data_IF_274044849447
#
_entry.id   IF_274044849447
#
_cell.length_a   1.000
_cell.length_b   1.000
_cell.length_c   1.000
_cell.angle_alpha   90.00
_cell.angle_beta   90.00
_cell.angle_gamma   90.00
#
_symmetry.space_group_name_H-M   'P 1'
#
loop_
_entity.id
_entity.type
_entity.pdbx_description
1 polymer ?
#
# COMPACT_ATOMS: atom_id res chain seq x y z
N UNK A 1 -17.19 13.20 -1.29
CA UNK A 1 -16.18 13.50 -1.33
C UNK A 1 -15.46 15.31 -0.77
N UNK A 2 -14.55 14.83 0.41
CA UNK A 2 -13.88 16.63 0.70
C UNK A 2 -12.58 16.19 0.43
N UNK A 3 -11.57 17.22 0.26
CA UNK A 3 -10.44 17.25 0.07
C UNK A 3 -9.97 17.88 1.37
N UNK A 4 -8.68 16.93 1.82
CA UNK A 4 -8.73 16.93 2.93
C UNK A 4 -7.42 17.64 3.43
N UNK A 5 -6.01 17.14 2.55
CA UNK A 5 -5.06 17.72 1.82
C UNK A 5 -4.46 17.83 0.13
N UNK A 6 -4.15 19.09 -0.09
CA UNK A 6 -3.52 19.27 -1.12
C UNK A 6 -2.18 18.75 -1.54
N UNK A 7 -1.58 18.72 -2.44
CA UNK A 7 -0.56 18.04 -2.96
C UNK A 7 -0.31 16.81 -2.89
N UNK A 8 1.06 16.37 -3.62
CA UNK A 8 1.25 14.82 -3.82
C UNK A 8 1.83 14.28 -2.16
N UNK A 9 0.70 13.30 -2.54
CA UNK A 9 0.84 12.08 -1.06
C UNK A 9 1.49 10.95 -1.75
N UNK A 10 2.63 10.29 -1.16
CA UNK A 10 3.23 9.01 -1.45
C UNK A 10 2.68 7.86 -0.93
N UNK A 11 2.33 7.68 0.40
CA UNK A 11 1.31 6.88 0.66
C UNK A 11 0.64 7.03 2.15
N UNK A 12 -0.75 6.59 2.22
CA UNK A 12 -1.42 6.76 3.28
C UNK A 12 -1.05 5.28 4.57
N UNK A 13 -1.70 5.25 5.78
CA UNK A 13 -0.96 4.17 6.15
C UNK A 13 -2.60 4.60 7.37
N UNK A 14 -3.36 3.17 7.91
CA UNK A 14 -4.32 3.72 8.87
C UNK A 14 -3.38 3.64 10.08
N UNK A 15 -4.01 4.30 11.10
CA UNK A 15 -3.60 4.14 12.68
C UNK A 15 -5.11 3.40 13.81
N UNK A 16 -4.81 3.63 14.83
CA UNK A 16 -6.13 2.59 15.17
C UNK A 16 -7.05 3.97 15.70
N UNK A 17 -6.50 5.31 15.85
CA UNK A 17 -7.06 6.62 16.09
C UNK A 17 -7.11 7.27 14.56
N UNK A 18 -6.59 6.97 13.53
CA UNK A 18 -6.64 7.90 12.68
C UNK A 18 -5.75 7.36 10.92
N UNK A 19 -5.08 8.48 11.09
CA UNK A 19 -4.25 8.16 9.59
C UNK A 19 -2.67 9.28 9.48
N UNK A 20 -1.83 7.86 9.15
CA UNK A 20 -0.34 9.05 9.00
C UNK A 20 0.10 8.74 8.13
N UNK A 21 0.38 9.81 7.05
CA UNK A 21 1.19 9.86 5.60
C UNK A 21 2.19 10.91 5.43
N UNK A 22 3.15 10.30 3.90
CA UNK A 22 3.98 10.77 3.59
C UNK A 22 3.82 11.69 2.51
N UNK A 23 4.29 13.55 2.09
CA UNK A 23 4.18 13.80 1.16
C UNK A 23 5.09 14.73 0.74
N UNK A 24 5.01 15.16 -0.49
CA UNK A 24 6.17 15.75 -1.05
C UNK A 24 5.98 17.82 -0.51
N UNK A 25 6.46 18.09 0.33
CA UNK A 25 6.77 19.18 1.13
C UNK A 25 7.96 20.00 -0.10
N UNK A 26 8.34 20.22 -0.18
CA UNK A 26 9.62 20.80 -1.23
C UNK A 26 10.40 19.54 -2.46
N UNK A 27 10.93 20.75 -3.15
CA UNK A 27 11.74 19.77 -4.42
C UNK A 27 12.78 21.45 -4.10
N UNK A 28 14.28 20.83 -3.78
CA UNK A 28 15.16 21.91 -4.06
C UNK A 28 16.37 21.17 -4.74
N UNK A 29 16.85 21.85 -5.85
CA UNK A 29 18.00 20.86 -6.41
C UNK A 29 17.68 19.86 -6.57
N UNK A 30 16.31 19.62 -7.73
CA UNK A 30 16.17 17.93 -8.07
C UNK A 30 15.99 17.22 -6.57
N UNK A 31 16.30 17.17 -5.60
CA UNK A 31 16.11 16.75 -4.71
C UNK A 31 14.69 16.70 -3.33
N UNK A 32 14.04 15.52 -4.18
CA UNK A 32 12.61 15.24 -3.06
C UNK A 32 12.76 15.41 -1.67
N UNK A 33 12.08 16.53 -0.69
CA UNK A 33 11.83 16.91 0.46
C UNK A 33 10.43 16.12 0.55
N UNK A 34 10.96 15.28 1.91
CA UNK A 34 9.21 14.62 2.08
C UNK A 34 9.22 15.27 3.52
N UNK A 35 7.96 15.24 4.00
CA UNK A 35 7.48 15.24 5.36
C UNK A 35 6.45 14.38 5.71
N UNK A 36 5.64 14.50 6.98
CA UNK A 36 4.99 13.34 7.58
C UNK A 36 3.42 13.92 7.96
N UNK A 37 2.76 13.84 7.98
CA UNK A 37 1.60 14.46 8.57
C UNK A 37 0.84 12.87 9.16
N UNK A 38 0.13 13.35 10.73
CA UNK A 38 -1.03 12.66 11.54
C UNK A 38 -2.46 13.42 11.08
N UNK A 39 -3.24 12.77 10.97
CA UNK A 39 -4.84 13.32 11.74
C UNK A 39 -5.41 12.17 12.15
N UNK A 40 -6.09 12.50 13.32
CA UNK A 40 -6.77 11.48 14.51
C UNK A 40 -8.12 12.03 14.43
N UNK A 41 -9.50 11.23 14.73
CA UNK A 41 -10.74 10.78 15.01
C UNK A 41 -10.97 11.49 15.88
N UNK A 42 -10.10 12.11 16.98
CA UNK A 42 -10.84 13.05 18.15
C UNK A 42 -10.51 14.71 17.64
N UNK A 43 -10.11 14.94 17.05
CA UNK A 43 -9.62 16.10 16.49
C UNK A 43 -9.80 16.62 15.33
N UNK A 44 -9.68 15.81 14.15
CA UNK A 44 -9.86 15.87 12.76
C UNK A 44 -8.57 16.69 12.24
N UNK A 45 -7.66 17.11 12.92
CA UNK A 45 -6.34 18.14 12.68
C UNK A 45 -5.21 17.51 12.27
N UNK A 46 -5.13 18.20 11.25
CA UNK A 46 -3.37 17.24 10.75
C UNK A 46 -1.97 18.08 11.56
N UNK A 47 -1.46 16.94 12.06
CA UNK A 47 -0.38 17.38 12.99
C UNK A 47 0.81 16.51 12.24
N UNK A 48 2.03 17.75 12.43
CA UNK A 48 3.07 17.30 11.79
C UNK A 48 3.85 15.72 12.54
N UNK A 49 4.36 14.92 11.91
CA UNK A 49 4.54 14.61 12.73
C UNK A 49 6.91 13.98 12.42
N UNK A 50 7.11 13.09 13.54
CA UNK A 50 8.60 13.21 13.02
C UNK A 50 8.98 11.79 12.62
N UNK A 51 9.62 11.84 11.72
CA UNK A 51 9.79 10.62 10.91
C UNK A 51 10.36 9.53 11.54
N UNK A 52 10.26 9.22 13.04
CA UNK A 52 10.84 8.39 13.59
C UNK A 52 8.73 7.55 14.00
N UNK A 53 8.55 8.38 14.17
CA UNK A 53 6.67 7.25 14.06
C UNK A 53 6.06 7.03 13.21
N UNK A 54 6.33 8.03 11.34
CA UNK A 54 6.62 7.42 10.16
C UNK A 54 6.71 5.47 10.22
N UNK A 55 8.02 6.04 10.56
CA UNK A 55 9.04 4.67 10.18
C UNK A 55 8.45 3.70 10.93
N UNK A 56 7.98 3.84 12.18
CA UNK A 56 7.37 3.04 13.59
C UNK A 56 6.29 2.54 13.21
N UNK A 57 5.10 3.20 12.09
CA UNK A 57 3.57 2.76 11.86
C UNK A 57 4.46 1.98 10.74
N UNK A 58 5.21 2.29 9.81
CA UNK A 58 5.34 1.24 8.04
C UNK A 58 6.14 -0.25 8.29
N UNK A 59 7.19 -0.31 9.58
CA UNK A 59 8.01 -1.03 9.71
C UNK A 59 8.00 -1.70 10.99
N UNK A 60 7.02 -1.02 11.97
CA UNK A 60 7.43 -2.22 13.58
C UNK A 60 8.39 -1.74 14.51
N UNK A 61 8.80 -2.27 15.09
CA UNK A 61 9.57 -1.67 16.79
C UNK A 61 11.19 -1.75 16.21
N UNK A 62 11.32 -2.29 15.03
CA UNK A 62 12.53 -2.40 14.81
C UNK A 62 13.08 -1.33 13.06
N UNK A 63 12.38 -0.30 13.19
CA UNK A 63 12.01 0.54 11.83
C UNK A 63 13.52 0.90 11.49
N UNK A 64 14.31 1.69 12.16
CA UNK A 64 15.56 1.57 12.03
C UNK A 64 16.80 1.10 11.14
N UNK A 65 16.29 -0.45 11.55
CA UNK A 65 17.62 -1.42 11.10
C UNK A 65 16.94 -1.86 9.95
N UNK A 66 15.53 -1.88 9.77
CA UNK A 66 14.49 -1.84 8.16
C UNK A 66 14.84 -1.19 7.72
N UNK A 67 14.76 0.16 7.90
CA UNK A 67 14.74 1.94 7.30
C UNK A 67 16.63 1.57 6.06
N UNK A 68 16.69 1.38 7.07
CA UNK A 68 18.64 1.23 6.78
C UNK A 68 18.87 0.35 5.15
N UNK A 69 18.12 -0.89 5.33
CA UNK A 69 18.17 -2.22 4.29
C UNK A 69 17.29 -1.62 2.96
N UNK A 70 16.36 -0.22 3.18
CA UNK A 70 15.72 -0.22 2.14
C UNK A 70 16.52 1.63 1.24
N UNK A 71 17.11 1.42 0.35
CA UNK A 71 17.18 2.29 -0.74
C UNK A 71 16.66 3.56 -0.85
N UNK A 72 15.31 3.07 -0.41
CA UNK A 72 14.08 4.03 -0.59
C UNK A 72 13.46 3.56 0.44
N UNK A 73 12.75 3.82 1.67
CA UNK A 73 11.90 3.74 2.45
C UNK A 73 10.38 4.66 2.31
N UNK A 74 10.47 5.57 1.58
CA UNK A 74 9.41 5.80 0.44
C UNK A 74 8.38 5.38 0.18
N UNK A 75 9.40 4.60 -1.22
CA UNK A 75 8.57 3.79 -2.13
C UNK A 75 8.88 2.56 -1.97
N UNK A 76 9.50 1.64 -1.34
CA UNK A 76 8.85 0.44 -0.88
C UNK A 76 7.90 0.02 -0.11
N UNK A 77 7.38 -0.72 -0.32
CA UNK A 77 6.00 -1.52 0.38
C UNK A 77 6.50 -2.73 1.32
N UNK A 78 5.45 -2.37 2.49
CA UNK A 78 5.88 -3.32 3.53
C UNK A 78 4.79 -3.65 4.39
N UNK A 79 4.55 -4.59 4.84
CA UNK A 79 3.63 -5.49 5.70
C UNK A 79 4.23 -5.68 7.07
N UNK A 80 4.29 -5.39 7.85
CA UNK A 80 4.25 -6.14 9.46
C UNK A 80 3.70 -7.30 9.60
N UNK A 81 3.90 -8.18 9.83
CA UNK A 81 2.80 -9.41 10.03
C UNK A 81 2.97 -9.57 11.38
N UNK A 82 2.10 -11.19 11.83
CA UNK A 82 1.48 -10.88 13.15
C UNK A 82 2.75 -11.06 14.21
N UNK A 83 3.63 -11.87 13.93
CA UNK A 83 4.99 -11.92 14.87
C UNK A 83 6.02 -11.08 14.03
N UNK A 84 5.47 -9.87 14.20
CA UNK A 84 6.14 -8.74 13.90
C UNK A 84 7.53 -9.17 13.00
N UNK A 85 7.48 -9.95 12.24
CA UNK A 85 8.67 -9.86 10.45
C UNK A 85 8.04 -9.01 10.04
N UNK A 86 8.96 -8.47 8.85
CA UNK A 86 8.76 -7.34 8.02
C UNK A 86 8.75 -7.93 6.79
N UNK A 87 7.74 -7.82 5.83
CA UNK A 87 8.17 -8.38 4.45
C UNK A 87 8.13 -7.06 3.39
N UNK A 88 9.03 -6.99 2.84
CA UNK A 88 9.15 -5.70 2.45
C UNK A 88 9.12 -5.99 0.51
N UNK A 89 8.99 -5.19 -0.07
CA UNK A 89 8.64 -5.04 -1.82
C UNK A 89 9.02 -3.85 -2.61
N UNK A 90 10.45 -3.80 -3.03
CA UNK A 90 11.07 -3.08 -3.17
C UNK A 90 10.45 -3.02 -5.07
N UNK A 91 10.39 -1.81 -5.86
CA UNK A 91 9.38 -1.17 -7.02
C UNK A 91 10.37 -2.09 -8.29
N UNK A 92 11.57 -2.63 -8.05
CA UNK A 92 11.48 -3.70 -8.91
C UNK A 92 11.39 -4.78 -8.62
N UNK A 93 10.58 -5.30 -8.13
CA UNK A 93 10.16 -6.41 -7.72
C UNK A 93 10.52 -7.36 -6.95
N UNK A 94 11.88 -7.10 -6.61
CA UNK A 94 12.82 -7.49 -5.15
C UNK A 94 11.74 -7.35 -4.00
N UNK A 95 11.93 -8.75 -3.48
CA UNK A 95 10.95 -8.51 -1.82
C UNK A 95 11.85 -9.61 -0.94
N UNK A 96 11.85 -9.10 0.25
CA UNK A 96 12.58 -9.66 1.17
C UNK A 96 11.71 -9.82 2.45
N UNK A 97 11.84 -11.33 3.06
CA UNK A 97 11.01 -11.38 4.35
C UNK A 97 12.14 -11.34 5.39
N UNK A 98 12.27 -10.03 6.46
CA UNK A 98 12.94 -9.76 7.51
C UNK A 98 12.43 -10.62 9.34
N UNK A 99 13.30 -10.66 9.76
CA UNK A 99 12.94 -11.23 11.27
C UNK A 99 12.77 -10.06 11.99
N UNK A 100 12.23 -10.48 13.33
CA UNK A 100 12.16 -9.49 14.81
C UNK A 100 13.41 -8.70 14.43
N UNK A 101 14.76 -9.33 13.97
CA UNK A 101 15.67 -8.10 14.68
C UNK A 101 16.09 -7.51 13.11
N UNK A 102 15.21 -7.53 12.29
CA UNK A 102 15.69 -7.17 10.73
C UNK A 102 16.86 -8.10 9.89
N UNK A 103 17.11 -9.05 10.56
CA UNK A 103 17.54 -10.20 9.59
C UNK A 103 17.07 -10.70 8.22
N UNK A 104 17.83 -11.03 7.93
CA UNK A 104 16.97 -11.53 6.17
C UNK A 104 17.02 -12.94 6.60
N UNK A 105 15.46 -13.36 6.67
CA UNK A 105 15.19 -14.83 6.47
C UNK A 105 14.87 -15.40 5.08
N UNK A 106 14.50 -14.52 4.30
CA UNK A 106 13.94 -14.88 2.69
C UNK A 106 14.17 -13.46 1.97
N UNK A 107 14.81 -13.79 0.48
CA UNK A 107 14.68 -12.93 -0.41
C UNK A 107 14.12 -14.35 -2.03
N UNK A 108 13.66 -12.94 -2.75
CA UNK A 108 13.15 -13.55 -3.82
C UNK A 108 12.37 -12.37 -4.98
N UNK A 109 11.83 -12.51 -5.79
CA UNK A 109 11.12 -11.63 -6.79
C UNK A 109 9.60 -11.83 -6.90
N UNK A 110 8.89 -10.81 -6.92
CA UNK A 110 7.29 -10.73 -7.30
C UNK A 110 7.50 -10.45 -8.78
N UNK A 111 7.23 -11.10 -9.25
CA UNK A 111 7.79 -10.54 -10.97
C UNK A 111 6.07 -11.62 -11.66
N UNK A 112 5.64 -11.20 -12.66
CA UNK A 112 4.59 -11.78 -13.39
C UNK A 112 4.69 -11.03 -14.86
N UNK A 113 4.91 -12.27 -15.57
CA UNK A 113 5.24 -11.88 -17.58
C UNK A 113 6.14 -11.26 -17.21
N UNK A 114 7.24 -10.26 -16.37
CA UNK A 114 8.39 -9.43 -16.51
C UNK A 114 7.43 -7.95 -16.01
N UNK A 115 6.37 -8.44 -15.91
CA UNK A 115 5.56 -7.30 -14.57
C UNK A 115 6.22 -7.25 -13.37
N UNK A 116 6.92 -5.99 -12.70
CA UNK A 116 6.85 -6.30 -11.39
C UNK A 116 5.44 -5.69 -10.19
N UNK A 117 5.40 -6.37 -9.49
CA UNK A 117 4.44 -6.28 -8.38
C UNK A 117 4.36 -5.01 -7.82
N UNK A 118 3.13 -4.12 -7.82
CA UNK A 118 3.06 -2.57 -7.86
C UNK A 118 2.62 -2.43 -6.13
N UNK A 119 1.73 -3.32 -5.40
CA UNK A 119 1.49 -3.29 -4.00
C UNK A 119 1.15 -4.73 -3.70
N UNK A 120 1.39 -4.71 -2.69
CA UNK A 120 1.28 -5.87 -1.65
C UNK A 120 0.47 -5.84 -0.41
N UNK A 121 -0.57 -6.93 -0.02
CA UNK A 121 -1.43 -6.87 1.02
C UNK A 121 -1.60 -8.48 1.85
N UNK A 122 -2.08 -7.88 2.91
CA UNK A 122 -1.93 -9.50 3.76
C UNK A 122 -3.04 -10.09 3.98
N UNK A 123 -3.73 -11.19 3.50
CA UNK A 123 -5.05 -11.69 3.85
C UNK A 123 -4.94 -12.91 4.68
N UNK A 124 -4.97 -13.43 5.96
CA UNK A 124 -5.13 -14.72 6.84
C UNK A 124 -3.11 -14.86 6.51
N UNK A 125 -3.33 -16.04 6.35
CA UNK A 125 -2.23 -16.57 5.55
C UNK A 125 -0.99 -16.49 4.36
N UNK A 126 -1.80 -15.07 3.41
CA UNK A 126 -1.50 -15.30 2.60
C UNK A 126 -1.24 -13.67 1.49
N UNK A 127 -0.75 -13.79 0.54
CA UNK A 127 0.72 -12.93 0.51
C UNK A 127 -0.39 -12.05 -1.04
N UNK A 128 -0.66 -11.37 -0.79
CA UNK A 128 -1.76 -10.45 -2.59
C UNK A 128 -0.75 -9.74 -2.76
N UNK A 129 -0.35 -10.10 -4.70
CA UNK A 129 0.19 -8.65 -4.78
C UNK A 129 -0.50 -8.13 -6.37
N UNK A 130 -0.85 -6.86 -6.59
CA UNK A 130 -0.74 -6.49 -7.59
C UNK A 130 -0.07 -6.29 -8.93
N UNK A 131 -0.34 -6.28 -9.78
CA UNK A 131 0.70 -5.83 -11.32
C UNK A 131 0.02 -4.92 -12.50
N UNK A 132 0.28 -3.77 -12.15
CA UNK A 132 -0.44 -2.41 -12.97
C UNK A 132 -0.27 -2.54 -14.66
N UNK A 133 1.25 -3.16 -14.94
CA UNK A 133 1.86 -3.61 -16.29
C UNK A 133 0.84 -4.71 -16.80
N UNK A 134 0.57 -5.70 -16.03
CA UNK A 134 -0.65 -6.86 -16.18
C UNK A 134 -1.87 -6.92 -15.88
N UNK A 135 -2.03 -5.70 -15.61
CA UNK A 135 -3.55 -6.22 -15.30
C UNK A 135 -3.74 -7.61 -14.33
N UNK A 136 -3.30 -7.65 -13.51
CA UNK A 136 -3.49 -8.78 -12.49
C UNK A 136 -3.40 -8.64 -11.38
N UNK A 137 -3.44 -9.14 -10.48
CA UNK A 137 -3.92 -9.86 -8.94
C UNK A 137 -4.01 -11.20 -8.59
N UNK A 138 -2.72 -11.45 -7.71
CA UNK A 138 -1.97 -12.74 -7.62
C UNK A 138 -2.06 -12.92 -6.24
N UNK A 139 -1.89 -14.28 -5.57
CA UNK A 139 -2.28 -14.67 -4.55
C UNK A 139 -1.02 -15.90 -4.31
N UNK A 140 -0.22 -15.43 -3.44
CA UNK A 140 0.93 -16.54 -2.96
C UNK A 140 0.77 -16.92 -1.25
N UNK A 141 1.41 -18.00 -1.59
CA UNK A 141 1.29 -18.63 0.18
C UNK A 141 2.50 -18.06 0.60
N UNK A 142 2.09 -17.52 1.78
CA UNK A 142 3.16 -16.98 2.71
C UNK A 142 4.44 -17.62 3.01
N UNK A 143 4.44 -18.86 3.22
CA UNK A 143 5.23 -19.80 4.01
C UNK A 143 5.78 -20.42 2.20
N UNK A 144 5.95 -20.67 1.17
CA UNK A 144 6.15 -21.23 0.84
C UNK A 144 6.70 -20.67 -0.62
N UNK A 145 5.58 -19.53 -0.85
CA UNK A 145 5.84 -18.17 -1.89
C UNK A 145 5.63 -18.94 -2.98
N UNK A 146 4.95 -19.68 -3.14
CA UNK A 146 3.69 -20.31 -4.33
C UNK A 146 2.82 -19.95 -4.88
N UNK A 147 3.21 -19.28 -6.02
CA UNK A 147 1.73 -18.84 -6.76
C UNK A 147 0.18 -19.75 -6.31
N UNK A 148 -0.81 -19.11 -5.88
CA UNK A 148 -2.18 -20.31 -5.65
C UNK A 148 -2.90 -19.93 -7.14
N UNK A 149 -3.33 -18.40 -6.53
CA UNK A 149 -4.41 -17.84 -7.29
C UNK A 149 -3.77 -16.82 -8.83
N UNK A 150 -4.91 -16.74 -9.65
CA UNK A 150 -4.70 -15.16 -10.28
C UNK A 150 -6.24 -14.59 -10.73
N UNK A 151 -6.26 -13.76 -10.74
CA UNK A 151 -7.45 -12.70 -10.88
C UNK A 151 -7.12 -11.84 -12.03
N UNK A 152 -7.26 -11.63 -13.30
CA UNK A 152 -7.59 -10.95 -14.44
C UNK A 152 -6.37 -11.37 -15.65
N UNK A 153 -5.60 -10.38 -16.56
CA UNK A 153 -4.51 -10.67 -17.46
C UNK A 153 -5.56 -10.44 -18.92
N UNK A 154 -5.42 -11.00 -19.65
CA UNK A 154 -6.14 -10.79 -20.66
C UNK A 154 -7.22 -10.46 -21.05
N UNK A 155 -8.87 -10.79 -20.47
CA UNK A 155 -10.11 -10.08 -19.85
C UNK A 155 -9.98 -9.79 -18.12
N UNK A 156 -9.87 -8.57 -18.42
CA UNK A 156 -9.23 -8.06 -16.63
C UNK A 156 -10.26 -6.98 -15.95
N UNK A 157 -10.69 -7.33 -15.02
CA UNK A 157 -11.61 -6.65 -14.53
C UNK A 157 -10.43 -4.99 -13.78
N UNK A 158 -9.26 -4.93 -14.04
CA UNK A 158 -8.88 -4.53 -13.55
C UNK A 158 -7.94 -3.45 -14.65
N UNK A 159 -7.73 -2.31 -14.53
CA UNK A 159 -6.83 -1.31 -15.36
C UNK A 159 -6.33 -0.48 -14.38
N UNK A 160 -4.46 -0.49 -14.78
CA UNK A 160 -3.44 -0.50 -14.15
C UNK A 160 -3.88 -0.42 -12.24
N UNK A 161 -4.05 -1.49 -11.75
CA UNK A 161 -4.07 -1.51 -10.13
C UNK A 161 -2.79 -1.60 -9.47
N UNK A 162 -2.94 -0.64 -8.62
CA UNK A 162 -1.34 0.28 -7.67
C UNK A 162 -1.25 0.16 -6.59
N UNK A 163 -2.77 0.05 -6.10
CA UNK A 163 -2.54 -0.12 -4.54
C UNK A 163 -3.69 -1.12 -3.72
N UNK A 164 -3.67 -1.83 -2.89
CA UNK A 164 -4.23 -3.30 -2.37
C UNK A 164 -4.62 -2.52 -0.77
N UNK A 165 -5.58 -2.64 -0.23
CA UNK A 165 -5.93 -2.50 0.97
C UNK A 165 -6.97 -3.71 1.89
N UNK A 166 -6.85 -3.93 2.62
CA UNK A 166 -7.93 -5.63 3.19
C UNK A 166 -9.12 -4.51 4.03
N UNK A 167 -10.13 -5.17 4.03
CA UNK A 167 -11.21 -4.34 4.82
C UNK A 167 -12.01 -6.16 4.84
N UNK A 168 -12.10 -6.59 6.05
CA UNK A 168 -13.14 -7.42 6.24
C UNK A 168 -11.93 -8.80 5.37
N UNK A 169 -12.88 -9.10 4.99
CA UNK A 169 -12.85 -10.54 3.80
C UNK A 169 -13.15 -10.13 2.11
N UNK A 170 -12.82 -8.82 1.95
CA UNK A 170 -12.65 -8.16 0.83
C UNK A 170 -11.30 -7.11 0.78
N UNK A 171 -10.53 -7.55 -0.46
CA UNK A 171 -9.64 -6.53 -0.51
C UNK A 171 -9.85 -5.43 -1.61
N UNK A 172 -9.79 -4.18 -1.50
CA UNK A 172 -10.14 -3.04 -2.34
C UNK A 172 -8.92 -2.59 -3.32
N UNK A 173 -8.65 -2.58 -4.32
CA UNK A 173 -7.88 -2.55 -5.26
C UNK A 173 -8.16 -0.67 -5.90
N UNK A 174 -7.25 0.14 -6.20
CA UNK A 174 -6.84 1.25 -6.44
C UNK A 174 -6.45 1.35 -8.37
N UNK A 175 -7.39 1.45 -9.08
CA UNK A 175 -7.21 1.01 -10.28
C UNK A 175 -6.79 2.51 -10.52
N UNK A 176 -5.64 2.95 -11.44
CA UNK A 176 -5.05 4.24 -11.95
C UNK A 176 -5.71 4.25 -13.09
N UNK A 177 -5.81 3.53 -14.08
CA UNK A 177 -5.72 3.52 -15.14
C UNK A 177 -7.42 3.75 -15.75
N UNK A 178 -8.60 2.87 -14.73
CA UNK A 178 -10.14 2.91 -15.19
C UNK A 178 -10.20 3.90 -13.85
N UNK A 179 -9.82 4.77 -13.22
CA UNK A 179 -10.41 5.71 -11.92
C UNK A 179 -11.08 5.05 -11.19
N UNK A 180 -11.20 3.88 -10.58
CA UNK A 180 -12.42 2.79 -10.05
C UNK A 180 -11.12 2.44 -9.23
N UNK A 181 -12.22 2.17 -7.81
CA UNK A 181 -12.01 1.41 -6.49
C UNK A 181 -12.54 0.27 -6.89
N UNK A 182 -12.41 -1.03 -7.19
CA UNK A 182 -12.64 -2.10 -7.49
C UNK A 182 -12.49 -2.96 -6.14
N UNK A 183 -13.70 -3.89 -5.63
CA UNK A 183 -13.51 -4.73 -4.48
C UNK A 183 -13.59 -6.24 -5.03
N UNK A 184 -12.78 -7.11 -4.72
CA UNK A 184 -13.05 -8.90 -4.70
C UNK A 184 -12.92 -9.20 -3.25
N UNK A 185 -14.14 -10.04 -3.47
CA UNK A 185 -13.92 -11.08 -2.23
C UNK A 185 -13.06 -12.01 -2.24
N UNK A 186 -12.33 -12.53 -1.06
CA UNK A 186 -11.55 -12.40 -0.92
C UNK A 186 -11.90 -14.54 -0.64
N UNK A 187 -13.26 -14.81 -0.38
CA UNK A 187 -13.18 -16.02 -0.43
C UNK A 187 -14.01 -16.64 -1.80
N UNK A 188 -15.11 -15.75 -2.29
CA UNK A 188 -15.92 -16.13 -3.44
C UNK A 188 -15.06 -15.93 -4.68
N UNK A 189 -13.82 -15.33 -4.53
CA UNK A 189 -13.32 -14.09 -5.44
C UNK A 189 -14.21 -13.28 -6.74
N UNK A 190 -15.37 -12.88 -6.16
CA UNK A 190 -16.57 -12.06 -7.20
C UNK A 190 -15.94 -10.65 -6.81
N UNK A 191 -16.04 -10.11 -8.15
CA UNK A 191 -15.66 -8.85 -8.36
C UNK A 191 -16.49 -7.64 -8.67
N UNK A 192 -16.48 -6.43 -7.89
CA UNK A 192 -18.04 -5.58 -7.75
C UNK A 192 -16.82 -4.09 -8.18
N UNK A 193 -17.14 -3.68 -9.10
CA UNK A 193 -16.67 -2.00 -9.01
C UNK A 193 -17.71 -1.23 -8.05
N UNK A 194 -16.62 -0.48 -7.48
CA UNK A 194 -16.96 -0.11 -5.84
C UNK A 194 -17.50 1.44 -5.93
N UNK A 195 -16.03 1.98 -6.43
CA UNK A 195 -16.71 3.63 -6.70
C UNK A 195 -15.49 3.89 -7.84
N UNK A 196 -16.38 4.78 -8.49
CA UNK A 196 -15.90 5.67 -9.46
C UNK A 196 -15.47 7.18 -9.08
N UNK A 197 -14.03 7.46 -9.77
CA UNK A 197 -13.05 8.93 -9.16
C UNK A 197 -13.31 9.66 -10.56
N UNK A 198 -13.38 10.94 -10.32
CA UNK A 198 -12.57 11.99 -12.03
C UNK A 198 -11.43 11.83 -12.18
N UNK A 199 -10.35 11.17 -10.66
CA UNK A 199 -8.87 11.46 -11.04
C UNK A 199 -8.50 10.20 -10.51
N UNK A 200 -7.62 9.74 -11.38
CA UNK A 200 -6.73 8.44 -10.96
C UNK A 200 -6.51 8.19 -9.47
N UNK A 201 -7.05 7.02 -9.03
CA UNK A 201 -7.02 6.29 -7.51
C UNK A 201 -5.60 5.89 -7.34
N UNK A 202 -4.58 6.29 -6.62
CA UNK A 202 -3.28 5.66 -6.44
C UNK A 202 -3.35 4.99 -5.16
N UNK A 203 -4.26 4.85 -4.30
CA UNK A 203 -4.79 4.14 -3.04
C UNK A 203 -5.93 4.98 -1.73
N UNK A 204 -6.65 3.40 -1.55
CA UNK A 204 -7.48 3.76 -0.88
C UNK A 204 -7.14 3.12 0.98
N UNK A 205 -7.42 3.82 1.72
CA UNK A 205 -7.38 3.42 3.04
C UNK A 205 -8.43 3.50 4.09
N UNK A 206 -9.32 2.67 5.06
CA UNK A 206 -10.23 2.83 5.71
C UNK A 206 -9.46 3.21 7.20
N UNK A 207 -9.83 3.61 8.24
CA UNK A 207 -9.12 3.62 9.73
C UNK A 207 -11.01 4.08 10.63
N UNK A 208 -11.12 3.48 11.48
CA UNK A 208 -12.47 3.59 12.02
C UNK A 208 -12.88 3.76 10.55
N UNK A 209 -14.38 4.54 10.87
CA UNK A 209 -15.34 4.34 9.70
C UNK A 209 -15.11 5.27 8.85
N UNK A 210 -14.09 5.91 8.74
CA UNK A 210 -13.42 6.88 7.62
C UNK A 210 -12.80 6.17 6.51
N UNK A 211 -13.00 6.45 5.49
CA UNK A 211 -12.42 5.96 4.38
C UNK A 211 -11.64 7.60 3.64
N UNK A 212 -10.35 6.70 3.31
CA UNK A 212 -10.04 8.02 2.30
C UNK A 212 -9.02 7.24 1.48
N UNK A 213 -9.21 8.19 0.36
CA UNK A 213 -8.51 8.19 -0.93
C UNK A 213 -7.45 9.35 -1.04
N UNK A 214 -5.85 8.80 -1.72
CA UNK A 214 -5.05 9.82 -2.77
C UNK A 214 -5.51 9.40 -4.46
N UNK A 215 -6.05 11.12 -4.38
CA UNK A 215 -5.70 10.87 -5.94
C UNK A 215 -4.81 11.84 -6.30
N UNK A 216 -4.25 12.44 -7.86
CA UNK A 216 -3.39 13.21 -7.98
C UNK A 216 -3.61 14.88 -7.22
N UNK A 217 -4.78 15.34 -7.22
CA UNK A 217 -4.65 16.50 -6.72
C UNK A 217 -4.33 16.34 -4.99
N UNK A 218 -4.42 15.20 -4.53
CA UNK A 218 -4.23 15.07 -3.12
C UNK A 218 -4.85 14.02 -1.77
N UNK A 219 -5.15 14.44 -1.11
CA UNK A 219 -5.57 13.45 0.13
C UNK A 219 -7.28 13.36 0.18
N UNK A 220 -8.38 12.66 -0.03
CA UNK A 220 -9.75 13.22 0.33
C UNK A 220 -10.70 12.15 1.29
N UNK A 221 -11.42 12.68 1.62
CA UNK A 221 -12.35 11.97 3.12
C UNK A 221 -13.19 11.69 1.89
N UNK A 222 -14.24 9.99 1.73
CA UNK A 222 -15.04 9.65 1.14
C UNK A 222 -15.91 8.75 1.59
#
# INVERSE_FOLDING_TARGET
MKQVFAGKVFEVMPTPSGIIFSYLKDTIDDNVIVAYKMITFDNGRFTDVAKNIYLLTKFGNNYKSVSMLCNNYIAVKSIVLPNSKVFLLHGNGTARLLDTDASLLWTGELKYRGCNAADIALYKNTLWACFADCNVLLRYNLATMREELRIGGNKSPFNKPVSLFIEGDSVMISNKGSKKLISVDLNSYSVFEYEQFEEPVHQYVKAGDNRFAVLDSGLYLI
#
